data_IF_764010879771
#
_entry.id   IF_764010879771
#
_cell.length_a   1.000
_cell.length_b   1.000
_cell.length_c   1.000
_cell.angle_alpha   90.00
_cell.angle_beta   90.00
_cell.angle_gamma   90.00
#
_symmetry.space_group_name_H-M   'P 1'
#
loop_
_entity.id
_entity.type
_entity.pdbx_description
1 polymer ?
#
# COMPACT_ATOMS: atom_id res chain seq x y z
N UNK A 1 20.26 -11.26 15.66
CA UNK A 1 18.64 -12.30 15.25
C UNK A 1 19.51 -12.48 13.89
N UNK A 2 19.13 -13.57 12.94
CA UNK A 2 19.73 -13.91 12.20
C UNK A 2 18.78 -13.90 10.72
N UNK A 3 18.96 -12.43 10.30
CA UNK A 3 18.60 -11.56 8.72
C UNK A 3 18.26 -12.71 7.89
N UNK A 4 17.62 -13.70 7.18
CA UNK A 4 17.65 -13.99 6.37
C UNK A 4 17.03 -13.37 4.82
N UNK A 5 17.71 -13.77 3.64
CA UNK A 5 16.97 -13.06 2.67
C UNK A 5 15.56 -12.45 1.88
N UNK A 6 14.98 -13.77 2.49
CA UNK A 6 13.26 -13.29 2.71
C UNK A 6 13.20 -11.83 3.90
N UNK A 7 13.61 -11.81 4.96
CA UNK A 7 13.00 -10.72 5.53
C UNK A 7 13.26 -9.44 4.63
N UNK A 8 14.16 -9.11 3.60
CA UNK A 8 14.36 -8.05 2.91
C UNK A 8 13.27 -7.79 2.17
N UNK A 9 12.85 -9.23 1.46
CA UNK A 9 11.62 -9.56 0.42
C UNK A 9 10.23 -9.18 1.03
N UNK A 10 10.54 -9.47 2.60
CA UNK A 10 9.00 -9.56 3.30
C UNK A 10 8.96 -7.80 3.44
N UNK A 11 10.10 -7.59 4.05
CA UNK A 11 10.08 -5.68 4.13
C UNK A 11 9.87 -4.74 2.54
N UNK A 12 10.36 -5.24 1.82
CA UNK A 12 9.93 -4.60 0.67
C UNK A 12 8.67 -4.53 -0.06
N UNK A 13 7.49 -5.66 0.43
CA UNK A 13 6.39 -5.67 0.27
C UNK A 13 5.81 -5.17 1.26
N UNK A 14 5.87 -4.88 2.25
CA UNK A 14 5.06 -4.44 3.52
C UNK A 14 5.34 -3.14 3.14
N UNK A 15 6.34 -2.54 3.27
CA UNK A 15 6.59 -0.87 2.61
C UNK A 15 4.99 -0.85 1.48
N UNK A 16 5.33 -1.73 0.28
CA UNK A 16 4.62 -1.06 -0.72
C UNK A 16 2.95 -1.59 -0.53
N UNK A 17 2.58 -2.43 0.37
CA UNK A 17 0.92 -2.15 1.12
C UNK A 17 0.64 -1.57 1.86
N UNK A 18 2.07 -1.11 2.74
CA UNK A 18 1.72 0.14 3.67
C UNK A 18 1.25 1.46 3.11
N UNK A 19 1.93 1.88 1.95
CA UNK A 19 1.80 3.00 0.85
C UNK A 19 0.80 3.36 0.47
N UNK A 20 0.18 1.94 0.12
CA UNK A 20 -1.31 1.78 -0.54
C UNK A 20 -2.37 2.04 0.03
N UNK A 21 -2.17 2.03 1.42
CA UNK A 21 -3.30 2.48 2.35
C UNK A 21 -3.52 3.51 2.16
N UNK A 22 -2.86 4.78 2.02
CA UNK A 22 -2.98 6.56 2.36
C UNK A 22 -3.58 6.15 1.70
N UNK A 23 -3.97 6.45 -0.31
CA UNK A 23 -4.94 6.98 -0.77
C UNK A 23 -6.03 6.19 -0.97
N UNK A 24 -6.60 5.39 -0.70
CA UNK A 24 -7.82 4.62 -0.08
C UNK A 24 -8.45 4.99 0.96
N UNK A 25 -7.49 5.13 2.13
CA UNK A 25 -8.15 5.37 3.59
C UNK A 25 -8.92 6.67 3.59
N UNK A 26 -7.79 7.51 3.25
CA UNK A 26 -7.65 9.41 2.96
C UNK A 26 -8.53 9.57 2.31
N UNK A 27 -9.34 9.11 0.85
CA UNK A 27 -10.09 8.88 0.46
C UNK A 27 -11.38 8.47 0.61
N UNK A 28 -11.76 7.41 1.44
CA UNK A 28 -12.99 7.02 2.41
C UNK A 28 -13.07 7.82 3.51
N UNK A 29 -12.36 7.92 4.25
CA UNK A 29 -12.63 8.48 5.57
C UNK A 29 -12.95 10.24 4.94
N UNK A 30 -12.60 11.18 4.18
CA UNK A 30 -13.65 11.77 3.52
C UNK A 30 -14.80 11.80 2.99
N UNK A 31 -14.85 10.82 2.86
CA UNK A 31 -16.35 10.94 1.77
C UNK A 31 -16.29 10.91 0.73
N UNK A 32 -14.68 10.86 -0.18
CA UNK A 32 -14.82 10.65 -1.16
C UNK A 32 -14.34 9.50 -2.43
N UNK A 33 -15.01 9.01 -3.19
CA UNK A 33 -15.53 8.21 -4.11
C UNK A 33 -13.75 8.22 -5.00
N UNK A 34 -13.43 7.02 -4.78
CA UNK A 34 -11.75 6.55 -5.73
C UNK A 34 -11.79 5.37 -6.61
N UNK A 35 -10.67 5.30 -7.57
CA UNK A 35 -10.46 3.78 -7.59
C UNK A 35 -10.10 2.63 -6.98
N UNK A 36 -10.92 1.24 -7.07
CA UNK A 36 -10.12 0.44 -6.52
C UNK A 36 -10.25 -0.61 -7.65
N UNK A 37 -9.60 -1.75 -7.30
CA UNK A 37 -9.27 -3.04 -7.88
C UNK A 37 -10.97 -3.64 -8.57
N UNK A 38 -12.20 -3.64 -7.32
CA UNK A 38 -13.32 -3.99 -7.51
C UNK A 38 -13.93 -3.10 -7.89
N UNK A 39 -13.83 -1.86 -8.96
CA UNK A 39 -14.41 -0.79 -9.70
C UNK A 39 -14.49 -1.47 -10.60
N UNK A 40 -15.30 -0.52 -11.84
CA UNK A 40 -16.15 -0.96 -13.06
C UNK A 40 -15.65 0.27 -14.01
N UNK A 41 -14.29 -0.14 -14.93
CA UNK A 41 -13.09 -0.86 -14.50
C UNK A 41 -12.23 -1.41 -13.59
N UNK A 42 -12.12 -1.93 -13.33
CA UNK A 42 -11.03 -2.66 -12.14
C UNK A 42 -9.79 -1.50 -12.38
N UNK A 43 -9.73 -0.65 -11.07
CA UNK A 43 -8.46 0.48 -11.22
C UNK A 43 -8.85 1.88 -11.76
N UNK A 44 -9.93 2.08 -12.47
CA UNK A 44 -10.26 3.07 -12.93
C UNK A 44 -11.69 4.26 -13.02
N UNK A 45 -12.36 2.62 -12.62
CA UNK A 45 -13.99 3.23 -11.98
C UNK A 45 -13.45 3.05 -10.50
N UNK A 46 -14.98 4.14 -10.11
CA UNK A 46 -15.11 4.33 -9.00
C UNK A 46 -15.11 3.71 -8.10
N UNK A 47 -14.84 3.55 -6.83
CA UNK A 47 -15.62 2.73 -5.63
C UNK A 47 -15.95 3.63 -4.60
N UNK A 48 -17.03 3.54 -3.97
CA UNK A 48 -17.74 4.05 -2.41
C UNK A 48 -16.79 4.29 -1.84
N UNK A 49 -16.97 5.33 -0.81
CA UNK A 49 -15.93 6.09 0.23
C UNK A 49 -16.02 5.05 1.04
N UNK A 50 -16.90 4.07 1.71
CA UNK A 50 -16.78 3.02 2.59
C UNK A 50 -16.24 1.62 1.90
N UNK A 51 -16.02 1.26 0.77
CA UNK A 51 -15.24 0.05 -0.32
C UNK A 51 -13.49 0.79 -0.29
N UNK A 52 -13.37 1.73 -0.38
CA UNK A 52 -12.00 2.59 -0.23
C UNK A 52 -11.40 2.53 1.37
N UNK A 53 -12.48 2.47 2.76
CA UNK A 53 -12.25 2.31 3.66
C UNK A 53 -11.52 1.14 4.07
N UNK A 54 -12.38 0.10 3.35
CA UNK A 54 -12.42 -1.49 3.40
C UNK A 54 -11.40 -1.77 2.91
N UNK A 55 -10.62 -1.42 1.63
CA UNK A 55 -9.42 -1.63 0.95
C UNK A 55 -8.44 -1.30 1.73
N UNK A 56 -8.64 -0.07 1.89
CA UNK A 56 -7.06 0.29 2.72
C UNK A 56 -7.08 -0.01 4.09
N UNK A 57 -7.85 -0.69 4.88
CA UNK A 57 -7.91 -1.38 6.26
C UNK A 57 -7.52 -2.94 5.63
N UNK A 58 -7.62 -3.39 4.54
CA UNK A 58 -7.10 -4.93 3.75
C UNK A 58 -5.40 -4.22 3.92
N UNK A 59 -5.42 -3.32 2.94
CA UNK A 59 -3.70 -3.41 2.47
C UNK A 59 -3.30 -2.65 4.08
N UNK A 60 -3.87 -2.26 4.88
CA UNK A 60 -3.15 -2.04 6.11
C UNK A 60 -2.64 -3.29 7.20
N UNK A 61 -3.72 -4.46 6.91
CA UNK A 61 -3.60 -5.79 7.37
C UNK A 61 -2.33 -6.71 6.97
N UNK A 62 -2.56 -6.56 5.60
CA UNK A 62 -1.65 -7.27 5.14
C UNK A 62 -0.37 -6.78 5.30
N UNK A 63 0.18 -5.15 5.11
CA UNK A 63 1.28 -4.61 5.20
C UNK A 63 1.43 -4.85 6.74
N UNK A 64 0.69 -4.81 7.75
CA UNK A 64 1.29 -4.87 9.18
C UNK A 64 1.66 -6.38 9.68
N UNK A 65 1.47 -7.07 8.82
CA UNK A 65 1.58 -8.32 9.22
C UNK A 65 2.93 -9.21 8.48
N UNK A 66 2.99 -8.56 7.09
CA UNK A 66 4.43 -8.67 6.60
C UNK A 66 5.54 -7.57 7.39
N UNK A 67 5.49 -6.70 7.61
CA UNK A 67 6.38 -5.82 8.41
C UNK A 67 6.63 -6.68 9.52
N UNK A 68 5.47 -7.07 10.33
CA UNK A 68 6.00 -7.97 11.45
C UNK A 68 6.87 -9.12 11.19
N UNK A 69 6.35 -9.81 10.00
CA UNK A 69 7.46 -10.84 9.54
C UNK A 69 8.59 -10.85 9.45
N UNK A 70 9.12 -9.58 8.80
CA UNK A 70 9.54 -9.38 7.79
C UNK A 70 10.95 -8.73 9.76
N UNK A 71 10.11 -8.87 10.60
CA UNK A 71 11.01 -8.45 11.87
C UNK A 71 12.20 -7.23 11.83
N UNK A 72 11.32 -6.04 11.14
CA UNK A 72 12.35 -4.99 10.55
C UNK A 72 12.48 -4.21 11.96
N UNK A 73 11.96 -4.56 12.98
CA UNK A 73 12.20 -3.58 14.29
C UNK A 73 13.59 -4.98 15.16
N UNK A 74 14.10 -5.58 13.99
CA UNK A 74 15.38 -6.48 14.89
C UNK A 74 16.30 -6.21 14.14
N UNK A 75 16.67 -5.48 12.95
CA UNK A 75 17.51 -4.83 12.23
C UNK A 75 17.34 -3.87 11.57
N UNK A 76 18.14 -2.76 11.59
CA UNK A 76 17.34 -1.45 10.83
C UNK A 76 17.82 -1.62 9.30
N UNK A 77 18.82 -2.04 9.01
CA UNK A 77 18.89 -2.53 7.81
C UNK A 77 17.72 -2.23 7.39
N UNK A 78 16.93 -3.31 7.45
CA UNK A 78 15.40 -3.57 7.12
C UNK A 78 14.79 -2.74 6.84
N UNK A 79 14.95 -1.90 6.98
CA UNK A 79 13.74 0.14 6.99
C UNK A 79 14.25 0.30 5.29
N UNK A 80 15.33 -0.01 5.14
CA UNK A 80 15.93 0.39 3.37
C UNK A 80 14.85 -0.14 2.74
N UNK A 81 14.34 -1.75 2.65
CA UNK A 81 13.81 -2.02 1.66
C UNK A 81 12.07 -2.00 1.99
N UNK A 82 11.70 -1.80 3.25
CA UNK A 82 10.60 -0.63 3.66
C UNK A 82 10.46 0.19 3.23
N UNK A 83 11.52 1.40 2.42
CA UNK A 83 11.65 2.77 2.05
C UNK A 83 11.55 2.33 0.51
N UNK A 84 12.28 1.58 0.04
CA UNK A 84 11.91 1.37 -1.33
C UNK A 84 10.87 0.87 -1.68
N UNK A 85 10.05 0.28 -1.23
CA UNK A 85 9.12 -0.81 -1.51
C UNK A 85 7.54 0.54 -1.90
N UNK A 86 7.88 0.69 -0.09
CA UNK A 86 7.02 1.98 0.06
C UNK A 86 7.27 3.50 -1.01
N UNK A 87 8.33 3.71 -1.51
CA UNK A 87 8.49 5.03 -2.30
C UNK A 87 7.80 4.19 -3.94
N UNK A 88 8.81 3.29 -4.14
CA UNK A 88 8.64 2.53 -5.37
C UNK A 88 6.66 2.75 -5.73
N UNK A 89 5.83 2.06 -5.06
CA UNK A 89 4.52 2.22 -4.82
C UNK A 89 4.10 3.84 -4.80
N UNK A 90 4.84 4.52 -4.27
CA UNK A 90 4.06 5.51 -4.44
C UNK A 90 4.23 5.96 -5.79
N UNK A 91 5.57 6.03 -6.58
CA UNK A 91 5.05 6.62 -8.04
C UNK A 91 4.87 5.70 -8.49
N UNK A 92 4.34 4.46 -8.12
CA UNK A 92 3.06 3.54 -9.17
C UNK A 92 1.82 4.05 -9.09
N UNK A 93 1.63 4.69 -7.97
CA UNK A 93 0.25 5.41 -7.47
C UNK A 93 0.01 6.61 -7.95
N UNK A 94 1.25 7.61 -8.16
CA UNK A 94 1.19 8.64 -8.54
C UNK A 94 1.14 8.71 -10.15
N UNK A 95 1.52 7.61 -10.85
CA UNK A 95 1.45 7.46 -12.37
C UNK A 95 0.33 6.82 -12.65
N UNK A 96 -0.12 6.21 -11.65
CA UNK A 96 -1.25 5.42 -12.05
C UNK A 96 -2.74 6.45 -12.22
N UNK A 97 -2.64 6.80 -10.90
CA UNK A 97 -4.23 7.63 -9.92
C UNK A 97 -4.01 8.94 -11.27
N UNK A 98 -2.88 9.64 -11.67
CA UNK A 98 -2.78 10.52 -12.08
C UNK A 98 -2.58 10.72 -13.48
N UNK A 99 -2.59 9.38 -14.30
CA UNK A 99 -3.50 9.35 -15.80
C UNK A 99 -5.16 9.33 -15.29
N UNK A 100 -5.17 8.44 -14.51
CA UNK A 100 -6.83 8.09 -14.41
C UNK A 100 -7.17 9.06 -13.81
N UNK A 101 -7.30 10.10 -12.83
CA UNK A 101 -7.84 11.03 -12.24
C UNK A 101 -8.36 12.29 -12.85
N UNK A 102 -7.13 12.81 -13.77
CA UNK A 102 -6.95 13.86 -14.79
C UNK A 102 -6.79 13.88 -16.41
N UNK A 103 -7.78 12.70 -16.51
CA UNK A 103 -8.22 13.01 -17.90
C UNK A 103 -9.78 12.59 -17.87
#
# INVERSE_FOLDING_TARGET
>A
MNTKWYHYLLAFFAGAFLMNVLPHFLAGVSGTYFPTPFANPPGIGLSSPTINVAWGTINLVIGGLLFYAAKVCNNKLLWIPVAVGGLLMAFNLAHHFGTVMNN
#
